data_IF_556607639098
#
_entry.id   IF_556607639098
#
_cell.length_a   1.000
_cell.length_b   1.000
_cell.length_c   1.000
_cell.angle_alpha   90.00
_cell.angle_beta   90.00
_cell.angle_gamma   90.00
#
_symmetry.space_group_name_H-M   'P 1'
#
loop_
_entity.id
_entity.type
_entity.pdbx_description
1 polymer ?
#
# COMPACT_ATOMS: atom_id res chain seq x y z
N UNK A 1 -1.15 24.16 74.17
CA UNK A 1 -0.56 23.10 73.14
C UNK A 1 -1.31 23.16 71.74
N UNK A 2 -0.44 23.52 71.07
CA UNK A 2 -1.73 23.85 69.75
C UNK A 2 -1.06 22.62 69.16
N UNK A 3 -1.33 21.48 68.30
CA UNK A 3 -1.01 20.43 66.84
C UNK A 3 -1.17 21.37 66.06
N UNK A 4 -0.33 21.42 65.32
CA UNK A 4 -0.48 21.50 63.72
C UNK A 4 -1.10 19.99 62.90
N UNK A 5 -1.88 19.90 62.33
CA UNK A 5 -2.09 19.10 61.48
C UNK A 5 -1.10 19.22 59.88
N UNK A 6 -0.56 18.54 59.93
CA UNK A 6 0.30 18.87 58.33
C UNK A 6 -0.34 17.83 57.50
N UNK A 7 -1.10 18.52 56.00
CA UNK A 7 -1.40 17.54 55.42
C UNK A 7 -0.58 17.73 54.04
N UNK A 8 -0.08 16.02 53.71
CA UNK A 8 0.92 15.39 52.92
C UNK A 8 -0.33 15.57 51.69
N UNK A 9 -0.24 16.87 50.56
CA UNK A 9 -0.76 16.49 49.44
C UNK A 9 0.17 15.55 48.32
N UNK A 10 -0.07 13.99 48.72
CA UNK A 10 1.15 13.39 47.02
C UNK A 10 -0.14 13.15 46.11
N UNK A 11 0.84 14.53 45.26
CA UNK A 11 0.24 14.28 43.88
C UNK A 11 0.68 13.30 42.99
N UNK A 12 0.14 12.17 42.86
CA UNK A 12 1.07 11.36 42.26
C UNK A 12 0.74 11.57 40.45
N UNK A 13 1.26 11.81 39.92
CA UNK A 13 1.10 12.51 38.67
C UNK A 13 1.53 11.35 38.12
N UNK A 14 0.67 10.42 38.14
CA UNK A 14 1.19 9.19 37.07
C UNK A 14 1.48 9.60 35.36
N UNK A 15 2.90 10.05 35.38
CA UNK A 15 3.11 10.40 34.46
C UNK A 15 3.05 9.13 32.90
N UNK A 16 2.05 8.82 32.31
CA UNK A 16 1.83 7.83 31.41
C UNK A 16 3.20 7.78 30.53
N UNK A 17 4.32 6.87 30.81
CA UNK A 17 5.77 7.56 29.25
C UNK A 17 5.31 6.61 28.71
N UNK A 18 4.30 7.52 27.63
CA UNK A 18 3.97 7.22 26.05
C UNK A 18 5.38 7.21 25.05
N UNK A 19 5.89 6.64 25.84
CA UNK A 19 7.36 5.60 24.80
C UNK A 19 6.36 4.92 23.74
N UNK A 20 6.10 5.76 22.50
CA UNK A 20 5.77 4.51 21.59
C UNK A 20 7.08 3.78 21.21
N UNK A 21 6.77 2.22 21.72
CA UNK A 21 8.14 0.81 21.61
C UNK A 21 7.72 1.10 19.97
N UNK A 22 9.00 1.24 19.54
CA UNK A 22 9.48 1.13 18.28
C UNK A 22 8.73 0.05 17.64
N UNK A 23 7.95 0.01 16.15
CA UNK A 23 7.67 -1.26 15.92
C UNK A 23 8.91 -1.86 14.90
N UNK A 24 8.62 -3.37 15.45
CA UNK A 24 10.18 -4.09 15.31
C UNK A 24 9.63 -4.64 13.66
N UNK A 25 9.94 -3.85 12.44
CA UNK A 25 9.29 -4.42 11.41
C UNK A 25 9.36 -5.71 10.75
N UNK A 26 10.78 -6.55 11.63
CA UNK A 26 11.43 -8.17 11.56
C UNK A 26 10.32 -9.07 12.13
N UNK A 27 9.51 -8.35 12.83
CA UNK A 27 8.09 -9.20 13.70
C UNK A 27 6.99 -9.54 12.82
N UNK A 28 6.67 -8.83 11.09
CA UNK A 28 5.99 -8.85 10.76
C UNK A 28 6.50 -9.38 9.24
N UNK A 29 7.66 -9.23 8.62
CA UNK A 29 8.63 -9.14 7.74
C UNK A 29 10.09 -10.05 7.72
N UNK A 30 10.03 -11.10 6.66
CA UNK A 30 11.27 -11.54 6.47
C UNK A 30 12.42 -10.12 5.69
N UNK A 31 11.57 -9.27 5.33
CA UNK A 31 12.99 -8.15 4.63
C UNK A 31 13.65 -7.86 5.52
N UNK A 32 15.31 -7.61 4.66
CA UNK A 32 15.73 -6.74 6.04
C UNK A 32 15.75 -5.51 6.01
N UNK A 33 15.10 -4.27 6.03
CA UNK A 33 14.65 -3.04 6.23
C UNK A 33 16.28 -1.92 6.26
N UNK A 34 17.35 -2.91 7.08
CA UNK A 34 18.83 -2.19 6.65
C UNK A 34 19.76 -2.27 5.88
N UNK A 35 19.05 -3.49 4.71
CA UNK A 35 19.55 -3.72 3.71
C UNK A 35 18.58 -4.12 2.76
N UNK A 36 17.94 -2.89 1.99
CA UNK A 36 16.93 -3.21 0.88
C UNK A 36 17.55 -3.37 -0.48
N UNK A 37 16.77 -4.35 -1.31
CA UNK A 37 17.20 -3.98 -2.63
C UNK A 37 17.04 -3.12 -3.78
N UNK A 38 18.27 -3.22 -4.51
CA UNK A 38 18.31 -1.76 -5.06
C UNK A 38 16.77 -2.28 -5.76
N UNK A 39 15.94 -1.04 -5.93
CA UNK A 39 14.77 -0.98 -6.76
C UNK A 39 14.97 0.45 -7.77
N UNK A 40 15.95 1.27 -6.91
CA UNK A 40 15.66 2.46 -7.92
C UNK A 40 16.87 2.79 -8.58
N UNK A 41 17.83 2.15 -8.82
CA UNK A 41 19.14 2.08 -9.59
C UNK A 41 18.93 0.83 -10.57
N UNK A 42 18.01 0.30 -11.60
CA UNK A 42 18.29 -0.84 -12.16
C UNK A 42 18.60 -0.50 -13.21
N UNK A 43 19.79 -1.60 -13.81
CA UNK A 43 20.00 -1.29 -15.13
C UNK A 43 19.27 -1.37 -15.96
N UNK A 44 18.85 -0.27 -16.83
CA UNK A 44 18.37 -0.25 -18.14
C UNK A 44 18.82 -0.73 -19.29
N UNK A 45 18.21 -1.84 -20.24
CA UNK A 45 19.28 -2.10 -21.37
C UNK A 45 19.22 -0.91 -22.38
N UNK A 46 20.32 -0.97 -23.15
CA UNK A 46 20.41 0.69 -24.13
C UNK A 46 18.76 0.95 -24.85
N UNK A 47 18.78 -0.53 -25.59
CA UNK A 47 17.41 -0.74 -26.37
C UNK A 47 16.05 0.07 -26.08
N UNK A 48 16.11 0.08 -24.56
CA UNK A 48 14.77 0.33 -24.07
C UNK A 48 15.18 1.98 -24.21
N UNK A 49 14.12 2.93 -25.00
CA UNK A 49 14.20 4.42 -25.09
C UNK A 49 13.41 5.09 -24.84
N UNK A 50 12.75 5.06 -24.33
CA UNK A 50 10.85 4.99 -23.47
C UNK A 50 10.92 4.63 -21.88
N UNK A 51 11.11 5.45 -20.75
CA UNK A 51 10.80 5.48 -19.71
C UNK A 51 9.36 6.19 -19.25
N UNK A 52 8.42 5.78 -18.96
CA UNK A 52 7.04 6.25 -18.44
C UNK A 52 7.31 6.91 -16.77
N UNK A 53 8.47 6.55 -16.08
CA UNK A 53 8.34 7.30 -14.68
C UNK A 53 8.24 8.47 -14.44
N UNK A 54 7.34 8.78 -13.99
CA UNK A 54 6.92 10.38 -13.63
C UNK A 54 8.29 11.26 -12.78
N UNK A 55 8.41 12.33 -13.08
CA UNK A 55 9.52 13.32 -11.78
C UNK A 55 9.16 13.40 -10.56
N UNK A 56 7.42 13.21 -10.85
CA UNK A 56 6.87 13.62 -9.07
C UNK A 56 6.88 12.51 -8.79
N UNK A 57 7.20 10.97 -9.03
CA UNK A 57 6.71 9.70 -8.48
C UNK A 57 8.44 9.05 -9.00
N UNK A 58 9.43 9.09 -8.68
CA UNK A 58 10.59 8.63 -8.77
C UNK A 58 10.98 7.09 -8.10
N UNK A 59 11.16 6.19 -8.72
CA UNK A 59 11.26 5.07 -8.01
C UNK A 59 12.26 5.25 -6.59
N UNK A 60 11.78 4.89 -5.53
CA UNK A 60 12.72 4.70 -4.19
C UNK A 60 12.81 3.36 -3.83
N UNK A 61 14.29 3.04 -3.05
CA UNK A 61 13.80 1.15 -2.43
C UNK A 61 12.95 1.20 -1.97
N UNK A 62 12.93 2.49 -0.39
CA UNK A 62 11.77 2.18 0.11
C UNK A 62 9.90 2.40 -0.34
N UNK A 63 10.06 2.68 -1.57
CA UNK A 63 8.66 3.20 -1.88
C UNK A 63 8.35 1.69 -2.50
N UNK A 64 9.22 1.35 -3.48
CA UNK A 64 9.04 -0.15 -4.12
C UNK A 64 8.80 -1.66 -3.23
N UNK A 65 9.60 -0.96 -2.03
CA UNK A 65 9.66 -2.16 -1.01
C UNK A 65 7.66 -1.94 0.14
N UNK A 66 7.44 -0.25 0.05
CA UNK A 66 5.69 -0.27 0.75
C UNK A 66 4.79 -0.67 -0.05
N UNK A 67 5.35 -0.41 -2.02
CA UNK A 67 4.13 -1.11 -2.73
C UNK A 67 4.40 -2.52 -2.76
N UNK A 68 5.18 -2.97 -3.12
CA UNK A 68 5.54 -4.24 -2.80
C UNK A 68 4.61 -5.26 -1.68
N UNK A 69 4.95 -4.66 -0.07
CA UNK A 69 3.87 -4.69 1.05
C UNK A 69 2.36 -4.74 0.57
N UNK A 70 2.05 -3.83 0.52
CA UNK A 70 0.59 -3.52 -0.21
C UNK A 70 0.01 -4.38 -1.17
N UNK A 71 0.79 -4.65 -2.35
CA UNK A 71 0.81 -5.90 -3.53
C UNK A 71 0.21 -7.12 -3.06
N UNK A 72 0.88 -7.73 -2.19
CA UNK A 72 0.78 -8.77 -1.49
C UNK A 72 -0.27 -8.88 -0.22
N UNK A 73 -0.75 -7.97 0.38
CA UNK A 73 -1.71 -7.70 1.50
C UNK A 73 -2.93 -7.99 1.11
N UNK A 74 -3.85 -8.82 1.84
CA UNK A 74 -5.29 -9.10 1.65
C UNK A 74 -5.88 -7.86 2.43
N UNK A 75 -5.48 -7.40 3.55
CA UNK A 75 -6.00 -5.87 4.01
C UNK A 75 -6.42 -4.96 2.90
N UNK A 76 -6.36 -4.92 1.76
CA UNK A 76 -6.81 -3.82 0.66
C UNK A 76 -7.75 -4.61 0.22
N UNK A 77 -8.51 -5.41 0.44
CA UNK A 77 -9.61 -6.22 0.08
C UNK A 77 -10.98 -5.62 1.83
N UNK A 78 -11.78 -5.45 1.64
CA UNK A 78 -13.13 -5.19 2.87
C UNK A 78 -13.08 -6.36 3.71
N UNK A 79 -13.10 -7.71 3.09
CA UNK A 79 -13.20 -9.06 3.83
C UNK A 79 -12.09 -9.49 4.09
N UNK A 80 -10.36 -8.87 3.92
CA UNK A 80 -9.39 -9.71 3.94
C UNK A 80 -8.94 -10.91 2.96
N UNK A 81 -9.58 -10.92 2.09
CA UNK A 81 -9.11 -12.17 1.37
C UNK A 81 -8.73 -12.24 -0.12
N UNK A 82 -8.77 -10.56 -0.82
CA UNK A 82 -7.96 -10.75 -1.62
C UNK A 82 -6.77 -9.55 -1.80
N UNK A 83 -5.73 -9.91 -2.45
CA UNK A 83 -4.70 -8.94 -2.35
C UNK A 83 -4.56 -8.55 -3.79
N UNK A 84 -3.93 -7.48 -4.76
CA UNK A 84 -3.42 -7.35 -5.64
C UNK A 84 -2.83 -8.72 -6.60
N UNK A 85 -1.61 -9.25 -5.63
CA UNK A 85 -1.15 -10.54 -6.01
C UNK A 85 -2.30 -12.06 -6.61
N UNK A 86 -3.53 -11.85 -6.03
CA UNK A 86 -4.47 -12.74 -5.89
C UNK A 86 -5.05 -13.12 -7.74
N UNK A 87 -5.32 -12.06 -8.29
CA UNK A 87 -5.26 -11.87 -9.54
C UNK A 87 -3.99 -11.46 -10.27
N UNK A 88 -2.65 -10.88 -9.78
CA UNK A 88 -1.58 -10.67 -10.41
C UNK A 88 -0.71 -11.46 -10.28
N UNK A 89 -0.84 -12.99 -10.44
CA UNK A 89 0.13 -13.86 -9.99
C UNK A 89 1.58 -14.22 -10.64
N UNK A 90 2.40 -14.07 -9.99
CA UNK A 90 4.22 -14.01 -10.19
C UNK A 90 4.20 -15.28 -11.33
N UNK A 91 3.68 -16.46 -10.82
CA UNK A 91 3.84 -17.31 -12.29
C UNK A 91 3.61 -17.25 -13.33
N UNK A 92 2.63 -16.41 -13.42
CA UNK A 92 1.91 -16.30 -14.73
C UNK A 92 2.09 -14.93 -15.36
N UNK A 93 3.29 -14.39 -14.79
CA UNK A 93 4.35 -13.13 -14.91
C UNK A 93 2.89 -12.00 -15.04
N UNK A 94 3.13 -12.08 -13.89
CA UNK A 94 1.58 -10.76 -13.07
C UNK A 94 0.48 -10.86 -14.06
N UNK A 95 0.02 -11.83 -14.17
CA UNK A 95 -1.70 -11.96 -14.91
C UNK A 95 -1.98 -13.26 -13.91
N UNK A 96 -3.50 -13.37 -14.96
CA UNK A 96 -4.11 -14.85 -14.51
C UNK A 96 -3.83 -16.25 -14.82
N UNK A 97 -4.39 -17.01 -14.75
CA UNK A 97 -4.30 -18.25 -15.66
C UNK A 97 -5.85 -18.48 -16.02
N UNK A 98 -7.12 -17.67 -15.00
CA UNK A 98 -8.41 -17.61 -14.95
C UNK A 98 -8.74 -16.60 -16.37
N UNK A 99 -10.11 -17.01 -16.82
CA UNK A 99 -10.19 -16.47 -18.05
C UNK A 99 -10.48 -14.46 -17.41
N UNK A 100 -11.21 -15.06 -16.35
CA UNK A 100 -11.89 -13.74 -15.23
C UNK A 100 -11.33 -13.82 -13.72
N UNK A 101 -10.50 -12.92 -13.17
CA UNK A 101 -10.08 -13.71 -11.91
C UNK A 101 -11.19 -13.06 -11.07
N UNK A 102 -11.13 -13.82 -9.62
CA UNK A 102 -11.84 -13.76 -8.33
C UNK A 102 -12.02 -12.84 -7.54
N UNK A 103 -12.95 -11.71 -7.78
CA UNK A 103 -12.81 -10.35 -6.70
C UNK A 103 -13.74 -11.22 -5.54
N UNK A 104 -13.84 -10.41 -4.31
CA UNK A 104 -14.52 -10.70 -3.22
C UNK A 104 -16.59 -10.65 -3.29
N UNK A 105 -17.09 -10.27 -4.19
CA UNK A 105 -17.62 -10.11 -4.84
C UNK A 105 -18.32 -10.54 -6.03
N UNK A 106 -17.39 -11.61 -6.37
CA UNK A 106 -17.88 -12.70 -7.90
C UNK A 106 -16.72 -12.04 -8.82
N UNK A 107 -16.66 -12.93 -10.11
CA UNK A 107 -15.99 -12.61 -11.02
C UNK A 107 -15.78 -11.46 -11.96
N UNK A 108 -14.26 -10.54 -11.90
CA UNK A 108 -14.71 -9.67 -12.62
C UNK A 108 -14.56 -9.93 -14.34
N UNK A 109 -14.78 -8.48 -14.81
CA UNK A 109 -16.05 -8.21 -16.09
C UNK A 109 -14.64 -9.03 -17.48
N UNK A 110 -13.33 -8.97 -16.92
CA UNK A 110 -11.95 -8.53 -17.74
C UNK A 110 -11.06 -9.50 -17.05
N UNK A 111 -9.95 -10.15 -18.02
CA UNK A 111 -8.88 -11.18 -17.68
C UNK A 111 -7.97 -9.66 -16.82
N UNK A 112 -7.16 -10.09 -15.87
CA UNK A 112 -6.24 -9.47 -15.26
C UNK A 112 -5.30 -9.07 -16.24
N UNK A 113 -4.68 -7.88 -16.67
CA UNK A 113 -3.62 -7.40 -17.70
C UNK A 113 -2.26 -8.34 -16.74
N UNK A 114 -0.92 -8.36 -17.74
CA UNK A 114 0.35 -8.77 -17.00
C UNK A 114 0.61 -7.34 -17.02
N UNK A 115 1.32 -7.37 -15.70
CA UNK A 115 2.22 -5.54 -15.20
C UNK A 115 3.67 -5.93 -15.76
N UNK A 116 4.40 -7.30 -16.42
CA UNK A 116 5.53 -6.68 -16.41
C UNK A 116 5.86 -5.42 -17.77
N UNK A 117 6.99 -5.03 -17.57
CA UNK A 117 7.56 -3.81 -18.29
C UNK A 117 6.09 -2.33 -18.44
N UNK A 118 5.57 -2.18 -17.10
CA UNK A 118 4.75 -1.40 -17.38
C UNK A 118 5.29 -0.09 -17.36
N UNK A 119 6.39 -0.01 -16.60
CA UNK A 119 7.37 1.06 -16.38
C UNK A 119 7.67 1.36 -18.28
N UNK A 120 7.74 0.52 -19.33
CA UNK A 120 8.04 1.21 -20.38
C UNK A 120 7.08 0.85 -21.84
N UNK A 121 5.79 0.69 -20.88
CA UNK A 121 4.50 0.58 -22.13
C UNK A 121 4.68 1.91 -22.97
N UNK A 122 4.05 0.83 -24.13
CA UNK A 122 3.79 2.15 -24.92
C UNK A 122 2.41 2.62 -25.11
N UNK A 123 2.30 4.18 -24.68
CA UNK A 123 0.99 4.25 -24.49
C UNK A 123 0.85 4.97 -23.44
N UNK A 124 -0.20 6.11 -22.84
CA UNK A 124 0.11 6.98 -21.82
C UNK A 124 -1.11 6.44 -21.22
N UNK A 125 -1.85 5.57 -21.34
CA UNK A 125 -3.41 5.51 -20.42
C UNK A 125 -2.94 3.43 -20.15
N UNK A 126 -3.94 3.24 -19.16
CA UNK A 126 -3.66 2.04 -18.76
C UNK A 126 -4.94 1.19 -18.60
N UNK A 127 -5.29 -0.30 -18.11
CA UNK A 127 -6.35 -0.77 -18.55
C UNK A 127 -6.64 -1.24 -20.06
N UNK A 128 -7.38 -2.23 -20.43
CA UNK A 128 -7.67 -2.76 -21.50
C UNK A 128 -8.47 -1.65 -22.28
N UNK A 129 -9.65 -0.54 -21.98
CA UNK A 129 -10.12 0.67 -22.14
C UNK A 129 -9.38 1.73 -22.39
N UNK A 130 -8.09 1.96 -21.39
CA UNK A 130 -7.40 2.72 -21.37
C UNK A 130 -7.72 4.24 -20.36
N UNK A 131 -8.91 3.64 -19.74
CA UNK A 131 -9.57 4.69 -18.96
C UNK A 131 -8.51 5.26 -17.76
N UNK A 132 -7.56 4.67 -17.46
CA UNK A 132 -6.42 5.27 -16.36
C UNK A 132 -5.43 5.94 -17.07
N UNK A 133 -5.58 7.44 -16.70
CA UNK A 133 -3.94 8.56 -17.31
C UNK A 133 -3.18 7.87 -17.02
N UNK A 134 -2.64 7.58 -15.66
CA UNK A 134 -1.52 6.94 -15.57
C UNK A 134 -1.34 5.62 -14.60
N UNK A 135 -0.02 5.09 -14.20
CA UNK A 135 0.04 4.08 -13.68
C UNK A 135 -0.50 3.86 -11.75
N UNK A 136 -0.22 5.36 -11.75
CA UNK A 136 -0.72 5.68 -10.02
C UNK A 136 -2.14 5.56 -9.94
N UNK A 137 -2.72 6.60 -11.26
CA UNK A 137 -4.53 6.11 -10.62
C UNK A 137 -4.70 4.95 -11.11
N UNK A 138 -4.14 4.02 -12.09
CA UNK A 138 -4.66 3.12 -12.23
C UNK A 138 -5.16 2.06 -10.91
N UNK A 139 -3.87 2.13 -9.87
CA UNK A 139 -3.37 0.81 -8.90
C UNK A 139 -4.78 1.18 -7.81
N UNK A 140 -5.34 2.14 -7.88
CA UNK A 140 -6.33 2.16 -6.37
C UNK A 140 -7.67 2.00 -7.18
N UNK A 141 -7.86 2.14 -8.39
CA UNK A 141 -9.08 1.28 -9.03
C UNK A 141 -9.60 0.28 -8.81
N UNK A 142 -8.96 -0.75 -8.58
CA UNK A 142 -8.96 -2.30 -8.69
C UNK A 142 -9.86 -2.38 -6.47
N UNK A 143 -9.13 -1.14 -5.96
CA UNK A 143 -9.41 -1.59 -4.61
C UNK A 143 -11.07 -0.52 -4.34
N UNK A 144 -10.93 -0.06 -5.16
CA UNK A 144 -12.75 1.19 -5.29
C UNK A 144 -13.82 0.44 -6.13
N UNK A 145 -13.14 -0.93 -6.69
CA UNK A 145 -14.18 -1.84 -7.37
C UNK A 145 -14.51 -2.58 -6.48
N UNK A 146 -16.52 -2.70 -6.68
CA UNK A 146 -16.76 -3.53 -5.98
C UNK A 146 -17.43 -4.68 -5.63
N UNK A 147 -16.79 -5.15 -7.08
CA UNK A 147 -16.45 -7.16 -7.04
C UNK A 147 -14.98 -7.02 -7.02
N UNK A 148 -14.18 -6.50 -6.95
CA UNK A 148 -12.61 -6.56 -7.06
C UNK A 148 -12.76 -6.69 -5.41
N UNK A 149 -12.41 -5.58 -5.23
CA UNK A 149 -11.73 -5.04 -3.71
C UNK A 149 -12.67 -4.83 -2.50
N UNK A 150 -13.60 -4.03 -2.99
CA UNK A 150 -15.16 -3.27 -1.98
C UNK A 150 -14.52 -2.28 -1.57
N UNK A 151 -13.72 -1.45 -1.62
CA UNK A 151 -13.80 0.05 -1.08
C UNK A 151 -14.52 0.86 -1.95
N UNK A 152 -15.58 0.77 -2.64
CA UNK A 152 -15.85 1.40 -3.75
C UNK A 152 -16.83 3.27 -2.92
N UNK A 153 -17.36 2.90 -1.53
CA UNK A 153 -18.28 3.73 -1.13
C UNK A 153 -19.81 3.75 -1.45
N UNK A 154 -20.10 3.02 -2.05
CA UNK A 154 -21.32 2.20 -2.88
C UNK A 154 -22.06 1.57 -2.22
N UNK A 155 -23.15 0.96 -3.06
CA UNK A 155 -23.64 -0.27 -2.64
C UNK A 155 -23.76 -0.89 -1.39
N UNK A 156 -23.13 -0.13 -0.64
CA UNK A 156 -23.04 -0.88 0.57
C UNK A 156 -21.63 -0.94 1.26
N UNK A 157 -20.96 -0.66 0.20
CA UNK A 157 -19.36 -1.45 0.55
C UNK A 157 -18.87 -0.28 1.62
N UNK A 158 -17.37 -0.19 2.18
CA UNK A 158 -16.50 0.55 2.51
C UNK A 158 -16.38 1.70 1.48
N UNK A 159 -15.76 2.67 2.32
CA UNK A 159 -14.74 3.74 1.35
C UNK A 159 -13.66 3.96 1.28
N UNK A 160 -12.85 4.15 0.24
CA UNK A 160 -11.40 4.46 0.11
C UNK A 160 -10.70 5.02 1.98
N UNK A 161 -11.63 5.84 2.45
CA UNK A 161 -10.82 6.61 3.84
C UNK A 161 -11.19 5.52 4.64
N UNK A 162 -12.24 4.97 4.54
CA UNK A 162 -12.35 3.01 5.72
C UNK A 162 -11.23 2.47 5.81
N UNK A 163 -10.66 2.24 4.13
CA UNK A 163 -9.62 1.78 4.12
C UNK A 163 -8.38 2.39 4.69
N UNK A 164 -8.07 3.21 4.63
CA UNK A 164 -6.91 4.57 5.36
C UNK A 164 -7.16 4.27 6.51
N UNK A 165 -8.09 4.67 6.92
CA UNK A 165 -8.20 4.28 8.81
C UNK A 165 -8.23 2.59 9.01
N UNK A 166 -8.21 1.83 8.12
CA UNK A 166 -7.99 0.29 8.79
C UNK A 166 -6.16 0.04 8.48
N UNK A 167 -5.69 1.01 7.90
CA UNK A 167 -4.36 0.80 7.17
C UNK A 167 -3.59 1.82 8.56
N UNK A 168 -3.91 2.68 8.55
CA UNK A 168 -3.54 3.24 10.25
C UNK A 168 -3.13 2.71 11.22
N UNK A 169 -4.31 1.69 11.75
CA UNK A 169 -4.50 0.75 12.87
C UNK A 169 -3.85 -0.44 12.75
N UNK A 170 -2.83 -0.56 12.03
CA UNK A 170 -2.04 -1.86 11.37
C UNK A 170 -0.54 -1.41 11.98
N UNK A 171 -0.09 -1.94 12.69
CA UNK A 171 1.00 -1.29 13.53
C UNK A 171 2.46 -0.78 12.33
N UNK A 172 2.46 -1.66 11.31
CA UNK A 172 3.15 -1.65 10.49
C UNK A 172 3.36 -0.51 9.62
N UNK A 173 2.12 -0.35 9.05
CA UNK A 173 2.16 0.63 8.00
C UNK A 173 2.32 2.32 8.41
N UNK A 174 1.93 2.95 9.79
CA UNK A 174 2.57 4.00 9.98
C UNK A 174 4.43 4.03 9.65
N UNK A 175 4.81 2.86 10.07
CA UNK A 175 6.45 2.87 9.72
C UNK A 175 6.72 2.51 8.50
N UNK A 176 6.26 2.19 7.33
CA UNK A 176 6.55 1.71 6.40
C UNK A 176 6.09 2.98 5.56
N UNK A 177 5.29 3.63 6.01
CA UNK A 177 5.03 5.30 5.27
C UNK A 177 5.99 6.44 5.66
N UNK A 178 6.65 6.22 7.14
CA UNK A 178 7.54 7.03 7.34
C UNK A 178 8.93 6.62 6.65
N UNK A 179 9.03 5.50 6.70
CA UNK A 179 10.41 5.10 5.71
C UNK A 179 10.21 5.75 4.20
N UNK A 180 9.46 5.66 3.70
CA UNK A 180 8.74 5.61 2.31
C UNK A 180 8.93 7.62 2.05
N UNK A 181 8.04 8.62 2.82
CA UNK A 181 7.91 9.33 2.47
C UNK A 181 8.42 10.84 3.54
N UNK A 182 8.79 10.03 4.54
CA UNK A 182 9.51 10.96 6.22
C UNK A 182 8.27 11.26 7.01
N UNK A 183 7.24 10.74 6.78
CA UNK A 183 5.99 10.72 7.74
C UNK A 183 5.20 9.85 7.64
N UNK A 184 4.15 9.37 8.55
CA UNK A 184 3.11 8.25 9.00
C UNK A 184 1.73 8.39 8.06
N UNK A 185 1.29 9.80 7.42
CA UNK A 185 0.50 9.78 7.07
C UNK A 185 0.30 9.21 5.49
N UNK A 186 -1.01 8.15 5.67
CA UNK A 186 -1.20 7.59 4.91
C UNK A 186 -2.55 8.53 3.57
N UNK A 187 -2.31 8.68 2.65
CA UNK A 187 -3.25 9.26 1.65
C UNK A 187 -3.30 8.09 0.51
N UNK A 188 -4.50 8.35 -0.28
CA UNK A 188 -4.94 7.90 -1.66
C UNK A 188 -3.54 7.56 -1.98
N UNK A 189 -2.86 9.38 -2.91
CA UNK A 189 -2.07 9.40 -3.34
C UNK A 189 -0.85 8.46 -2.75
N UNK A 190 -0.30 8.51 -1.91
CA UNK A 190 0.64 7.96 -1.38
C UNK A 190 0.93 6.60 -1.94
N UNK A 191 -0.78 5.81 -1.53
CA UNK A 191 -0.53 4.41 -2.09
C UNK A 191 -0.36 3.81 -3.46
N UNK A 192 -1.15 5.22 -3.79
CA UNK A 192 -1.03 5.27 -5.56
C UNK A 192 0.51 5.29 -5.91
N UNK A 193 1.59 6.39 -5.30
CA UNK A 193 2.65 6.30 -5.83
C UNK A 193 3.18 4.93 -5.92
N UNK A 194 3.12 4.60 -4.38
CA UNK A 194 4.02 3.32 -3.92
C UNK A 194 3.59 1.93 -4.72
N UNK A 195 2.34 1.70 -4.88
CA UNK A 195 2.08 0.63 -6.13
C UNK A 195 2.38 0.78 -7.40
N UNK A 196 2.38 1.82 -7.74
CA UNK A 196 3.45 2.16 -9.50
C UNK A 196 5.03 2.42 -9.37
N UNK A 197 5.68 2.23 -8.03
CA UNK A 197 6.76 2.13 -8.10
C UNK A 197 7.30 0.63 -8.21
#
# INVERSE_FOLDING_TARGET
MIYSCSSNNNSNTDQVDNTLIPVDLSSYFTIDFNALPNYANQDIPNYITKDNTPASNPITDEGAILGRVLFYDTNLSSDNTVACASCHVQSEAFGDSNRASIGINGSTARHSMRLVNNRFANGNAFFWDQRAATLEIQTTQPIQDHIEMGFSGEDGDLSFDDLITKLENIPFYPVLFSNAFGTETITEDRIQQVLAQ
#
